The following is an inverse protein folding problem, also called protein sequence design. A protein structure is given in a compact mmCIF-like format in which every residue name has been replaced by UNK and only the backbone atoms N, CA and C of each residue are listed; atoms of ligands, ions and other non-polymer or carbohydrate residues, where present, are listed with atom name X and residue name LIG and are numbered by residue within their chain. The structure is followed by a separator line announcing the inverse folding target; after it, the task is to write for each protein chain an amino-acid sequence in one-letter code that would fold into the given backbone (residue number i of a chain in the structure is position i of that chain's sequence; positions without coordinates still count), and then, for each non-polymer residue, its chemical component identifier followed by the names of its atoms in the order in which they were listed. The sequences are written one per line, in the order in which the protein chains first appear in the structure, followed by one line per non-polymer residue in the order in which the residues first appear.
data_IF_566275545567
#
_entry.id   IF_566275545567
#
_cell.length_a   1.000
_cell.length_b   1.000
_cell.length_c   1.000
_cell.angle_alpha   90.00
_cell.angle_beta   90.00
_cell.angle_gamma   90.00
#
_symmetry.space_group_name_H-M   'P 1'
#
loop_
_entity.id
_entity.type
_entity.pdbx_description
1 polymer ?
#
# COMPACT_ATOMS: atom_id res chain seq x y z
N UNK A 1 -7.96 -10.46 9.51
CA UNK A 1 -9.03 -9.53 9.56
C UNK A 1 -8.62 -8.51 10.69
N UNK A 2 -8.91 -7.20 10.04
CA UNK A 2 -7.80 -5.89 11.10
C UNK A 2 -8.75 -5.32 11.32
N UNK A 3 -8.71 -4.70 12.47
CA UNK A 3 -9.55 -4.41 13.50
C UNK A 3 -8.84 -2.99 14.15
N UNK A 4 -9.37 -1.79 13.78
CA UNK A 4 -8.61 -0.53 13.94
C UNK A 4 -9.30 0.53 14.29
N UNK A 5 -9.13 1.56 15.04
CA UNK A 5 -9.91 2.39 15.85
C UNK A 5 -10.18 3.75 14.95
N UNK A 6 -11.29 4.47 15.12
CA UNK A 6 -11.96 5.34 14.40
C UNK A 6 -10.90 6.35 13.92
N UNK A 7 -10.09 6.90 13.08
CA UNK A 7 -8.93 8.71 13.20
C UNK A 7 -7.79 7.47 13.63
N UNK A 8 -7.47 6.67 13.83
CA UNK A 8 -6.00 5.83 14.08
C UNK A 8 -5.16 5.98 12.40
N UNK A 9 -3.94 6.27 12.64
CA UNK A 9 -2.79 6.49 11.75
C UNK A 9 -3.12 5.14 10.93
N UNK A 10 -3.40 4.06 11.60
CA UNK A 10 -3.00 2.63 10.65
C UNK A 10 -4.36 2.37 10.24
N UNK A 11 -5.33 3.35 10.45
CA UNK A 11 -6.57 3.22 9.73
C UNK A 11 -6.08 3.62 8.46
N UNK A 12 -6.26 5.35 8.37
CA UNK A 12 -5.66 6.06 7.32
C UNK A 12 -4.78 5.19 6.27
N UNK A 13 -3.87 4.58 6.92
CA UNK A 13 -2.55 4.13 5.98
C UNK A 13 -3.34 3.10 5.50
N UNK A 14 -3.94 1.98 5.75
CA UNK A 14 -4.62 1.28 5.09
C UNK A 14 -5.58 1.70 4.07
N UNK A 15 -6.36 2.70 4.39
CA UNK A 15 -7.43 2.82 3.45
C UNK A 15 -7.16 3.67 2.37
N UNK A 16 -5.98 4.58 2.45
CA UNK A 16 -5.29 5.73 1.76
C UNK A 16 -4.01 4.86 0.28
N UNK A 17 -3.79 3.88 1.01
CA UNK A 17 -2.85 3.11 0.10
C UNK A 17 -3.90 2.19 -0.78
N UNK A 18 -4.65 1.71 -0.07
CA UNK A 18 -5.73 1.41 -1.25
C UNK A 18 -6.77 1.93 -2.30
N UNK A 19 -7.25 3.18 -1.98
CA UNK A 19 -7.25 4.08 -2.61
C UNK A 19 -6.23 5.03 -3.96
N UNK A 20 -5.55 5.03 -3.45
CA UNK A 20 -3.94 5.60 -4.19
C UNK A 20 -3.89 4.41 -5.41
N UNK A 21 -3.76 2.85 -5.30
CA UNK A 21 -3.56 2.07 -6.00
C UNK A 21 -4.89 1.84 -6.71
N UNK A 22 -6.17 2.24 -6.28
CA UNK A 22 -7.33 2.05 -7.39
C UNK A 22 -7.29 3.05 -8.25
N UNK A 23 -6.74 4.37 -7.85
CA UNK A 23 -6.67 5.62 -8.51
C UNK A 23 -5.12 5.72 -9.44
N UNK A 24 -4.32 4.40 -9.31
CA UNK A 24 -3.01 4.42 -10.19
C UNK A 24 -2.86 3.09 -11.05
N UNK A 25 -3.42 2.61 -12.48
CA UNK A 25 -3.86 1.16 -12.28
C UNK A 25 -2.23 0.68 -12.38
N UNK A 26 -1.23 1.88 -12.95
CA UNK A 26 0.20 1.39 -13.42
C UNK A 26 0.75 1.19 -12.29
N UNK A 27 0.93 1.73 -10.98
CA UNK A 27 1.40 1.66 -9.61
C UNK A 27 0.84 0.20 -9.05
N UNK A 28 0.01 -0.17 -9.36
CA UNK A 28 -1.32 -1.46 -9.04
C UNK A 28 -0.43 -2.31 -9.71
N UNK A 29 -0.35 -2.40 -10.95
CA UNK A 29 0.22 -3.55 -12.19
C UNK A 29 1.44 -3.75 -11.38
N UNK A 30 2.31 -2.73 -11.22
CA UNK A 30 3.76 -3.02 -11.23
C UNK A 30 4.01 -3.40 -9.51
N UNK A 31 3.03 -3.12 -8.47
CA UNK A 31 2.97 -3.73 -7.59
C UNK A 31 2.57 -5.19 -7.49
N UNK A 32 1.71 -5.42 -8.23
CA UNK A 32 1.25 -6.99 -8.42
C UNK A 32 2.34 -7.72 -8.88
N UNK A 33 3.09 -7.27 -10.11
CA UNK A 33 4.18 -7.76 -10.55
C UNK A 33 5.55 -8.35 -9.29
N UNK A 34 5.96 -7.31 -9.02
CA UNK A 34 6.54 -7.20 -7.91
C UNK A 34 6.13 -8.44 -6.62
N UNK A 35 5.07 -8.75 -6.95
CA UNK A 35 4.65 -9.79 -5.47
C UNK A 35 4.79 -11.05 -6.21
N UNK A 36 4.66 -11.20 -7.78
CA UNK A 36 4.88 -12.21 -8.18
C UNK A 36 5.74 -12.88 -8.14
N UNK A 37 6.84 -12.05 -8.72
CA UNK A 37 8.69 -12.39 -8.71
C UNK A 37 9.25 -12.45 -7.34
N UNK A 38 8.78 -12.12 -6.56
CA UNK A 38 9.29 -12.16 -5.18
C UNK A 38 8.57 -13.32 -4.53
N UNK A 39 7.22 -13.93 -4.82
CA UNK A 39 7.09 -15.22 -4.21
C UNK A 39 7.40 -16.43 -5.05
N UNK A 40 7.58 -16.11 -6.65
CA UNK A 40 8.25 -17.42 -6.97
C UNK A 40 9.68 -17.09 -7.22
N UNK A 41 10.74 -16.18 -6.68
CA UNK A 41 12.18 -16.20 -6.64
C UNK A 41 12.48 -15.94 -5.16
N UNK A 42 11.75 -15.91 -4.15
CA UNK A 42 12.98 -16.22 -2.76
C UNK A 42 13.30 -17.54 -2.44
N UNK A 43 14.09 -17.60 -2.17
CA UNK A 43 14.55 -18.91 -1.69
C UNK A 43 14.08 -19.29 0.12
N UNK A 44 13.93 -18.59 0.62
CA UNK A 44 12.91 -18.31 1.80
C UNK A 44 11.62 -17.14 1.68
N UNK A 45 10.38 -18.06 1.75
CA UNK A 45 9.35 -17.12 1.35
C UNK A 45 9.18 -16.42 2.95
N UNK A 46 9.00 -16.69 4.37
CA UNK A 46 9.68 -15.95 4.75
C UNK A 46 10.24 -14.73 5.23
N UNK A 47 10.94 -14.55 4.28
CA UNK A 47 11.67 -13.07 3.93
C UNK A 47 10.57 -12.38 3.09
N UNK A 48 9.48 -12.95 2.98
CA UNK A 48 9.09 -12.19 1.52
C UNK A 48 8.27 -10.90 2.30
N UNK A 49 8.21 -10.88 3.27
CA UNK A 49 7.24 -9.38 3.95
C UNK A 49 8.55 -8.37 4.62
N UNK A 50 9.69 -8.74 4.57
CA UNK A 50 10.53 -8.15 4.36
C UNK A 50 11.22 -7.34 3.29
N UNK A 51 11.77 -8.13 2.28
CA UNK A 51 12.25 -7.85 1.06
C UNK A 51 10.99 -6.57 0.24
N UNK A 52 9.65 -7.07 0.69
CA UNK A 52 8.47 -6.01 -0.15
C UNK A 52 8.63 -4.85 0.48
N UNK A 53 9.11 -4.99 2.16
CA UNK A 53 8.44 -3.61 2.84
C UNK A 53 9.21 -2.14 2.26
N UNK A 54 10.19 -2.12 1.51
CA UNK A 54 10.58 -1.16 1.04
C UNK A 54 9.64 -0.30 0.08
N UNK A 55 9.43 -1.04 -0.73
CA UNK A 55 8.39 -0.86 -1.94
C UNK A 55 6.70 -0.48 -1.62
N UNK A 56 6.49 -1.19 -0.43
CA UNK A 56 5.30 -0.58 0.36
C UNK A 56 5.43 0.98 0.66
N UNK A 57 6.46 1.09 1.56
CA UNK A 57 6.87 1.98 1.92
C UNK A 57 7.16 3.61 0.89
N UNK A 58 7.35 3.17 -0.35
CA UNK A 58 7.98 4.18 -1.59
C UNK A 58 6.42 4.30 -2.20
N UNK A 59 5.27 3.44 -2.50
CA UNK A 59 4.32 3.54 -2.44
C UNK A 59 2.93 4.31 -1.93
N UNK A 60 3.46 4.41 -0.57
CA UNK A 60 2.65 4.92 0.72
C UNK A 60 3.17 6.35 0.44
N UNK A 61 4.30 6.59 0.44
CA UNK A 61 5.34 8.03 0.66
C UNK A 61 4.25 8.71 -1.33
N UNK A 62 4.46 7.96 -2.20
CA UNK A 62 3.21 8.58 -3.41
C UNK A 62 2.18 8.86 -2.80
N UNK A 63 1.17 7.67 -2.02
CA UNK A 63 0.38 8.19 -1.82
C UNK A 63 -0.57 9.01 -0.76
N UNK A 64 0.71 9.58 0.25
CA UNK A 64 1.03 10.90 0.72
C UNK A 64 1.13 12.27 -0.26
N UNK A 65 1.22 11.94 -1.08
CA UNK A 65 1.55 12.98 -1.83
C UNK A 65 0.14 13.35 -2.75
N UNK A 66 -0.08 12.11 -3.54
CA UNK A 66 -1.32 12.10 -3.87
C UNK A 66 -2.56 12.73 -2.87
N UNK A 67 -2.60 12.43 -1.84
CA UNK A 67 -3.96 12.54 -0.84
C UNK A 67 -3.69 14.13 -0.85
N UNK A 68 -2.64 14.88 -0.78
CA UNK A 68 -2.59 16.34 -0.72
C UNK A 68 -3.04 16.93 -1.75
N UNK A 69 -2.45 16.51 -3.22
CA UNK A 69 -2.99 16.98 -4.55
C UNK A 69 -4.29 17.05 -4.48
N UNK A 70 -5.12 15.88 -4.11
CA UNK A 70 -7.04 15.25 -4.48
C UNK A 70 -7.56 16.11 -3.58
N UNK A 71 -6.77 16.44 -2.42
CA UNK A 71 -7.95 16.76 -0.89
C UNK A 71 -8.16 15.51 -0.28
N UNK A 72 -7.84 14.27 -0.58
CA UNK A 72 -7.71 12.82 0.04
C UNK A 72 -7.97 13.13 1.58
N UNK A 73 -9.67 12.28 1.63
CA UNK A 73 -9.47 12.13 2.93
C UNK A 73 -10.13 10.79 3.49
N UNK A 74 -10.27 10.19 4.09
CA UNK A 74 -10.87 8.46 4.49
C UNK A 74 -12.29 8.94 5.20
N UNK A 75 -12.98 8.33 4.05
CA UNK A 75 -14.72 8.96 3.95
C UNK A 75 -15.13 8.61 5.37
N UNK A 76 -15.88 9.38 6.01
CA UNK A 76 -16.67 8.85 7.20
C UNK A 76 -17.46 7.69 6.99
N UNK A 77 -16.83 6.53 8.07
CA UNK A 77 -18.21 5.44 8.24
C UNK A 77 -19.25 5.94 9.14
#
# INVERSE_FOLDING_TARGET
MHVRRVGAANQRYALLFRDYLRAHPASAAAYGELKRRLAAGLADPDCYPDVKAPAVDLIYLAAEQWAELTSWQPRAV
#
